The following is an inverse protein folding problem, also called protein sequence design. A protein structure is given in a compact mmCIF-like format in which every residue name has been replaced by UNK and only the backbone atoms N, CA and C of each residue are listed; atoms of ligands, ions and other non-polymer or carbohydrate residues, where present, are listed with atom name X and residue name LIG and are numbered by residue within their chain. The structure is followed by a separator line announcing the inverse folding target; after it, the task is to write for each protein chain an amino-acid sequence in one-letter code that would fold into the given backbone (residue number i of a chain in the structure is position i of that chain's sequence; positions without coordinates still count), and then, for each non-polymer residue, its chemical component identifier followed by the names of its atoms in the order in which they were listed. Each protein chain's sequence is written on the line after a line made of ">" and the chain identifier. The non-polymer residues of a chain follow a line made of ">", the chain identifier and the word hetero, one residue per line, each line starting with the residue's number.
data_IF_907571805675
#
_entry.id   IF_907571805675
#
_cell.length_a   1.000
_cell.length_b   1.000
_cell.length_c   1.000
_cell.angle_alpha   90.00
_cell.angle_beta   90.00
_cell.angle_gamma   90.00
#
_symmetry.space_group_name_H-M   'P 1'
#
loop_
_entity.id
_entity.type
_entity.pdbx_description
1 polymer ?
#
# COMPACT_ATOMS: atom_id res chain seq x y z
N UNK A 1 15.09 14.94 67.77
CA UNK A 1 14.00 14.18 67.15
C UNK A 1 12.99 14.97 66.41
N UNK A 2 14.06 15.94 65.27
CA UNK A 2 14.01 15.29 63.95
C UNK A 2 12.80 15.84 63.02
N UNK A 3 12.50 17.08 62.65
CA UNK A 3 13.29 17.26 61.64
C UNK A 3 12.24 16.92 60.05
N UNK A 4 12.18 18.44 59.17
CA UNK A 4 11.79 18.51 58.04
C UNK A 4 10.54 18.32 57.32
N UNK A 5 9.51 18.94 56.61
CA UNK A 5 9.96 19.88 55.70
C UNK A 5 9.54 21.42 55.90
N UNK A 6 9.85 22.32 55.14
CA UNK A 6 9.26 23.44 54.54
C UNK A 6 9.29 23.43 52.70
N UNK A 7 8.15 23.88 52.72
CA UNK A 7 7.77 24.05 51.07
C UNK A 7 7.90 24.78 51.25
N UNK A 8 9.10 25.65 50.09
CA UNK A 8 9.00 27.24 49.56
C UNK A 8 8.18 27.58 48.71
N UNK A 9 7.06 28.11 48.70
CA UNK A 9 6.26 28.84 47.75
C UNK A 9 7.34 28.98 46.42
N UNK A 10 7.41 28.25 45.46
CA UNK A 10 8.34 28.84 44.36
C UNK A 10 7.39 29.44 43.55
N UNK A 11 7.71 30.74 42.85
CA UNK A 11 7.06 31.97 42.05
C UNK A 11 6.44 31.33 40.79
N UNK A 12 5.24 30.76 40.89
CA UNK A 12 5.09 30.83 39.41
C UNK A 12 5.54 31.51 38.70
N UNK A 13 6.31 31.54 37.67
CA UNK A 13 6.64 32.43 36.20
C UNK A 13 5.61 32.29 35.45
N UNK A 14 5.16 34.23 34.96
CA UNK A 14 4.11 33.73 34.13
C UNK A 14 4.31 32.98 33.00
N UNK A 15 3.67 32.27 32.45
CA UNK A 15 3.27 31.44 31.33
C UNK A 15 3.90 32.19 30.18
N UNK A 16 4.92 32.19 29.87
CA UNK A 16 5.44 33.06 28.25
C UNK A 16 4.92 32.47 27.06
N UNK A 17 4.07 32.35 26.28
CA UNK A 17 3.67 31.79 25.11
C UNK A 17 4.29 31.40 23.88
N UNK A 18 5.62 32.54 23.85
CA UNK A 18 6.72 33.08 23.20
C UNK A 18 7.70 32.27 23.30
N UNK A 19 7.88 31.14 24.28
CA UNK A 19 8.59 30.73 24.90
C UNK A 19 8.66 28.89 24.20
N UNK A 20 7.06 29.01 24.31
CA UNK A 20 6.96 27.71 23.45
C UNK A 20 7.02 27.44 22.12
N UNK A 21 7.20 28.28 21.27
CA UNK A 21 7.22 28.62 20.18
C UNK A 21 8.76 28.51 19.97
N UNK A 22 9.51 28.45 20.57
CA UNK A 22 10.65 28.40 20.22
C UNK A 22 11.70 26.92 19.79
N UNK A 23 10.88 25.95 20.51
CA UNK A 23 11.54 24.42 20.33
C UNK A 23 11.14 23.60 19.60
N UNK A 24 10.53 24.01 18.64
CA UNK A 24 9.80 23.12 17.49
C UNK A 24 10.18 23.53 15.68
N UNK A 25 11.36 23.81 15.71
CA UNK A 25 12.35 24.38 14.48
C UNK A 25 13.48 23.62 15.12
N UNK A 26 13.22 22.50 14.83
CA UNK A 26 14.11 21.16 14.87
C UNK A 26 14.80 21.47 13.53
N UNK A 27 16.03 21.74 13.06
CA UNK A 27 16.49 21.90 11.70
C UNK A 27 16.24 20.82 10.99
N UNK A 28 15.52 21.09 9.99
CA UNK A 28 15.17 20.29 9.09
C UNK A 28 16.42 20.22 7.87
N UNK A 29 17.37 19.62 8.09
CA UNK A 29 18.13 19.44 7.10
C UNK A 29 17.53 18.96 5.98
N UNK A 30 17.18 19.90 4.78
CA UNK A 30 17.04 19.72 4.04
C UNK A 30 18.21 18.67 3.35
N UNK A 31 18.53 17.48 3.01
CA UNK A 31 18.91 16.17 2.49
C UNK A 31 19.34 16.55 0.68
N UNK A 32 20.72 17.47 0.13
CA UNK A 32 20.79 17.89 -0.75
C UNK A 32 21.01 16.68 -1.76
N UNK A 33 19.86 16.24 -2.63
CA UNK A 33 20.29 14.81 -3.10
C UNK A 33 20.87 14.94 -4.01
N UNK A 34 22.45 13.91 -3.78
CA UNK A 34 23.45 14.27 -4.67
C UNK A 34 23.50 13.47 -5.86
N UNK A 35 24.36 14.17 -7.05
CA UNK A 35 24.02 13.40 -8.39
C UNK A 35 24.32 11.94 -8.29
N UNK A 36 23.42 11.41 -8.49
CA UNK A 36 24.12 9.66 -8.39
C UNK A 36 25.37 9.44 -9.73
N UNK A 37 25.50 10.28 -10.65
CA UNK A 37 26.72 10.09 -11.48
C UNK A 37 27.99 10.85 -10.88
N UNK A 38 28.11 11.35 -10.18
CA UNK A 38 29.44 11.72 -9.32
C UNK A 38 30.18 10.85 -8.77
N UNK A 39 31.57 10.44 -8.27
CA UNK A 39 32.31 9.71 -7.49
C UNK A 39 32.19 9.29 -5.82
N UNK A 40 31.81 9.03 -5.56
CA UNK A 40 31.45 8.69 -4.16
C UNK A 40 32.82 9.89 -3.66
N UNK A 41 32.36 10.99 -2.47
CA UNK A 41 33.35 11.77 -1.92
C UNK A 41 33.08 11.04 0.08
N UNK A 42 35.09 11.18 0.36
CA UNK A 42 35.36 11.00 1.78
C UNK A 42 33.98 11.90 2.70
N UNK A 43 33.79 12.82 2.31
CA UNK A 43 32.71 13.79 2.64
C UNK A 43 31.54 13.67 2.80
N UNK A 44 31.16 12.61 1.89
CA UNK A 44 29.28 12.08 1.94
C UNK A 44 29.02 11.94 3.19
N UNK A 45 27.72 12.17 2.95
CA UNK A 45 26.28 11.69 4.58
C UNK A 45 25.99 10.21 4.51
N UNK A 46 27.15 8.92 4.88
CA UNK A 46 26.80 7.90 5.39
C UNK A 46 25.74 7.70 6.29
N UNK A 47 24.66 7.03 5.45
CA UNK A 47 23.34 6.10 6.07
C UNK A 47 23.69 4.90 6.15
N UNK A 48 23.48 3.98 7.61
CA UNK A 48 23.37 3.27 7.83
C UNK A 48 21.95 2.29 7.89
N UNK A 49 21.85 0.93 7.05
CA UNK A 49 20.45 0.96 6.94
C UNK A 49 20.52 -0.95 7.40
N UNK A 50 19.52 -1.60 8.23
CA UNK A 50 19.53 -2.85 7.97
C UNK A 50 19.04 -3.48 6.87
N UNK A 51 19.00 -4.66 6.71
CA UNK A 51 18.28 -5.36 5.43
C UNK A 51 17.01 -4.85 5.36
N UNK A 52 15.92 -4.86 6.39
CA UNK A 52 14.91 -4.45 6.16
C UNK A 52 14.50 -3.14 5.82
N UNK A 53 15.61 -2.46 6.73
CA UNK A 53 15.48 -1.37 6.03
C UNK A 53 15.35 -0.60 4.55
N UNK A 54 16.72 -1.63 4.10
CA UNK A 54 16.65 -1.28 2.25
C UNK A 54 16.01 -1.95 1.68
N UNK A 55 15.35 -3.49 2.00
CA UNK A 55 14.02 -3.94 1.42
C UNK A 55 12.92 -2.60 1.18
N UNK A 56 12.54 -2.40 2.24
CA UNK A 56 11.42 -1.34 2.40
C UNK A 56 11.54 0.24 1.44
N UNK A 57 12.45 0.64 1.18
CA UNK A 57 13.36 1.66 0.21
C UNK A 57 13.29 1.33 -1.25
N UNK A 58 13.62 0.21 -1.22
CA UNK A 58 13.70 -0.46 -3.03
C UNK A 58 12.23 -0.84 -3.67
N UNK A 59 11.39 -0.96 -2.49
CA UNK A 59 9.87 -1.58 -2.70
C UNK A 59 9.20 -0.17 -3.18
N UNK A 60 9.32 0.47 -2.38
CA UNK A 60 8.80 2.11 -2.26
C UNK A 60 8.99 2.70 -3.73
N UNK A 61 10.57 2.72 -3.85
CA UNK A 61 11.43 2.90 -5.60
C UNK A 61 10.72 2.30 -6.48
N UNK A 62 10.37 0.95 -6.33
CA UNK A 62 10.25 -0.02 -7.71
C UNK A 62 8.25 0.84 -7.72
N UNK A 63 7.65 0.29 -6.33
CA UNK A 63 6.06 1.06 -6.85
C UNK A 63 5.78 2.47 -7.24
N UNK A 64 6.75 3.33 -6.71
CA UNK A 64 6.82 4.68 -7.59
C UNK A 64 6.83 4.93 -9.12
N UNK A 65 7.84 4.12 -9.60
CA UNK A 65 8.13 3.73 -10.85
C UNK A 65 7.00 3.34 -11.45
N UNK A 66 6.76 2.41 -10.73
CA UNK A 66 5.42 1.66 -11.92
C UNK A 66 4.22 2.70 -12.10
N UNK A 67 3.86 3.08 -10.59
CA UNK A 67 2.73 4.13 -10.30
C UNK A 67 2.74 4.98 -11.86
N UNK A 68 4.05 6.43 -12.08
CA UNK A 68 4.10 7.13 -12.38
C UNK A 68 4.57 6.41 -13.95
N UNK A 69 4.94 5.81 -14.14
CA UNK A 69 4.92 4.60 -16.02
C UNK A 69 3.58 4.30 -15.87
N UNK A 70 2.78 4.32 -15.18
CA UNK A 70 1.03 3.21 -15.52
C UNK A 70 -0.13 4.36 -15.49
N UNK A 71 0.50 5.56 -14.78
CA UNK A 71 -0.36 7.23 -14.71
C UNK A 71 0.05 7.84 -15.92
N UNK A 72 1.16 7.87 -16.33
CA UNK A 72 1.80 8.45 -17.71
C UNK A 72 2.24 10.30 -17.43
N UNK A 73 2.77 10.02 -15.97
CA UNK A 73 2.90 10.86 -15.41
C UNK A 73 4.38 11.74 -15.77
N UNK A 74 3.91 13.24 -16.03
CA UNK A 74 5.18 14.08 -16.08
C UNK A 74 5.99 14.37 -15.25
N UNK A 75 5.90 13.88 -13.97
CA UNK A 75 6.89 13.69 -12.98
C UNK A 75 7.77 13.05 -12.91
N UNK A 76 9.20 13.08 -12.43
CA UNK A 76 9.89 11.93 -11.96
C UNK A 76 10.17 11.82 -10.94
N UNK A 77 9.89 10.18 -11.07
CA UNK A 77 9.71 9.19 -9.35
C UNK A 77 11.17 9.86 -8.77
N UNK A 78 11.99 9.72 -9.40
CA UNK A 78 13.25 9.97 -8.26
C UNK A 78 12.57 11.07 -7.43
N UNK A 79 12.91 12.24 -8.24
CA UNK A 79 12.41 13.30 -7.55
C UNK A 79 11.26 13.35 -6.84
N UNK A 80 10.06 12.31 -6.70
CA UNK A 80 9.17 12.37 -5.89
C UNK A 80 9.60 11.68 -4.73
N UNK A 81 10.44 10.76 -5.12
CA UNK A 81 11.68 10.02 -3.58
C UNK A 81 12.49 10.66 -2.66
N UNK A 82 12.35 11.82 -3.43
CA UNK A 82 13.49 13.42 -3.10
C UNK A 82 13.49 14.05 -2.63
N UNK A 83 11.72 14.33 -3.07
CA UNK A 83 11.35 15.42 -2.54
C UNK A 83 10.11 15.66 -1.14
N UNK A 84 10.76 16.69 -0.19
CA UNK A 84 10.10 16.71 1.11
C UNK A 84 8.11 16.21 1.02
N UNK A 85 7.16 15.48 1.66
CA UNK A 85 6.05 15.53 1.27
C UNK A 85 5.67 15.65 2.68
N UNK A 86 4.31 16.16 2.50
CA UNK A 86 3.38 16.26 4.12
C UNK A 86 2.67 14.89 4.62
N UNK A 87 2.36 13.69 3.40
CA UNK A 87 2.60 12.26 3.82
C UNK A 87 3.18 11.79 5.08
N UNK A 88 4.24 12.60 5.04
CA UNK A 88 6.06 11.95 5.45
C UNK A 88 6.32 13.14 6.66
N UNK A 89 5.47 14.14 6.97
CA UNK A 89 5.83 14.87 8.04
C UNK A 89 6.98 16.22 7.39
N UNK A 90 7.04 16.77 6.29
CA UNK A 90 7.60 17.77 5.72
C UNK A 90 9.42 16.30 5.35
N UNK A 91 9.51 15.10 5.97
CA UNK A 91 10.40 14.32 5.27
C UNK A 91 10.61 13.99 3.92
N UNK A 92 11.27 13.39 3.02
CA UNK A 92 11.67 12.49 1.94
C UNK A 92 11.23 11.30 2.15
N UNK A 93 10.78 10.66 1.22
CA UNK A 93 10.32 8.88 0.92
C UNK A 93 11.72 8.30 1.12
N UNK A 94 12.66 9.15 1.03
CA UNK A 94 13.97 8.36 0.95
C UNK A 94 14.73 8.04 2.69
N UNK A 95 13.86 8.63 3.55
CA UNK A 95 14.50 8.88 4.93
C UNK A 95 13.47 8.62 6.11
N UNK A 96 11.92 8.41 5.40
CA UNK A 96 10.75 8.64 5.97
C UNK A 96 10.43 6.99 6.10
N UNK A 97 10.49 6.05 4.57
CA UNK A 97 10.20 4.79 4.62
C UNK A 97 11.31 3.60 4.96
N UNK A 98 12.32 4.42 5.49
CA UNK A 98 12.99 2.97 6.82
C UNK A 98 12.12 2.85 8.03
N UNK A 99 11.29 3.60 8.03
CA UNK A 99 9.92 3.37 9.24
C UNK A 99 8.77 2.88 8.48
N UNK A 100 8.65 1.35 9.35
CA UNK A 100 7.36 0.73 8.70
C UNK A 100 6.08 1.24 8.67
N UNK A 101 5.67 2.61 9.29
CA UNK A 101 4.76 3.08 9.28
C UNK A 101 4.42 3.82 8.35
N UNK A 102 5.64 4.80 8.17
CA UNK A 102 5.92 5.46 6.48
C UNK A 102 5.48 4.71 5.52
N UNK A 103 6.30 3.47 5.32
CA UNK A 103 6.44 2.38 4.45
C UNK A 103 5.05 2.07 3.62
N UNK A 104 4.31 1.82 5.12
CA UNK A 104 2.99 1.38 4.82
C UNK A 104 1.93 2.32 3.67
N UNK A 105 2.28 3.57 4.83
CA UNK A 105 1.73 4.72 3.91
C UNK A 105 2.29 4.78 2.37
N UNK A 106 3.54 4.80 2.29
CA UNK A 106 3.71 4.78 0.66
C UNK A 106 3.66 4.39 -0.09
N UNK A 107 3.18 2.67 0.30
CA UNK A 107 2.83 1.57 -0.73
C UNK A 107 1.31 1.68 -0.93
N UNK A 108 0.47 2.09 0.15
CA UNK A 108 -0.97 1.87 0.05
C UNK A 108 -1.07 3.74 -1.09
N UNK A 109 -0.63 4.34 -1.03
CA UNK A 109 -0.49 5.74 -1.97
C UNK A 109 0.00 5.40 -3.42
N UNK A 110 0.76 4.26 -3.39
CA UNK A 110 1.01 4.01 -5.13
C UNK A 110 0.16 3.01 -5.78
N UNK A 111 -0.74 1.68 -4.60
CA UNK A 111 -1.50 0.79 -4.73
C UNK A 111 -2.74 1.67 -4.97
N UNK A 112 -3.19 2.85 -4.38
CA UNK A 112 -4.77 2.90 -4.53
C UNK A 112 -5.01 4.01 -5.74
N UNK A 113 -4.18 4.51 -6.42
CA UNK A 113 -4.56 5.43 -7.37
C UNK A 113 -4.90 6.64 -7.07
N UNK A 114 -4.49 7.30 -5.56
CA UNK A 114 -4.81 8.40 -4.52
C UNK A 114 -4.07 9.36 -5.23
N UNK A 115 -4.53 10.97 -4.71
CA UNK A 115 -3.78 12.06 -5.55
C UNK A 115 -2.03 11.80 -4.84
N UNK A 116 -1.13 12.37 -5.66
CA UNK A 116 0.25 11.91 -4.97
C UNK A 116 0.86 12.96 -4.45
N UNK A 117 0.01 13.56 -3.11
CA UNK A 117 0.43 13.77 -1.40
C UNK A 117 -0.71 14.26 -0.67
N UNK A 118 -1.40 13.19 -0.76
CA UNK A 118 -2.55 12.99 -0.10
C UNK A 118 -2.11 13.20 1.28
N UNK A 119 -2.85 13.74 2.19
CA UNK A 119 -2.52 14.66 3.79
C UNK A 119 -2.12 13.22 4.98
N UNK A 120 -1.46 13.37 5.63
CA UNK A 120 -1.07 11.85 6.74
C UNK A 120 -2.73 11.99 7.47
N UNK A 121 -3.48 12.97 7.51
CA UNK A 121 -4.49 11.83 8.56
C UNK A 121 -5.60 11.25 7.50
N UNK A 122 -5.61 11.85 6.43
CA UNK A 122 -6.42 11.24 5.67
C UNK A 122 -6.06 9.50 4.84
N UNK A 123 -4.87 9.70 5.47
CA UNK A 123 -3.79 8.49 5.09
C UNK A 123 -3.86 7.67 6.56
N UNK A 124 -4.34 8.37 7.46
CA UNK A 124 -4.28 7.61 9.16
C UNK A 124 -5.49 7.16 9.23
N UNK A 125 -6.84 7.87 8.70
CA UNK A 125 -8.02 7.48 8.78
C UNK A 125 -8.01 6.20 7.91
N UNK A 126 -7.86 6.20 6.93
CA UNK A 126 -7.24 4.91 5.98
C UNK A 126 -7.00 3.27 6.52
N UNK A 127 -5.84 3.62 7.19
CA UNK A 127 -4.75 2.59 8.05
C UNK A 127 -5.49 2.43 9.30
N UNK A 128 -6.03 3.42 10.03
CA UNK A 128 -6.87 3.08 11.35
C UNK A 128 -8.13 2.18 11.36
N UNK A 129 -8.88 2.45 9.97
CA UNK A 129 -9.79 1.77 10.11
C UNK A 129 -9.90 -0.12 10.08
N UNK A 130 -8.33 -0.68 10.15
CA UNK A 130 -8.18 -1.50 9.99
C UNK A 130 -7.72 -2.56 11.40
N UNK A 131 -7.67 -1.66 12.44
CA UNK A 131 -7.99 -2.41 13.79
C UNK A 131 -8.75 -3.42 14.56
N UNK A 132 -8.40 -4.60 13.74
CA UNK A 132 -8.74 -5.93 14.30
C UNK A 132 -7.71 -6.30 15.30
N UNK A 133 -7.43 -6.40 16.44
CA UNK A 133 -6.53 -6.64 17.46
C UNK A 133 -6.26 -8.49 17.15
N UNK A 134 -5.01 -8.54 16.40
CA UNK A 134 -4.28 -9.89 17.01
C UNK A 134 -3.24 -9.91 15.88
N UNK A 135 -2.31 -9.11 17.11
CA UNK A 135 -1.27 -10.21 17.22
C UNK A 135 -0.81 -11.21 17.58
N UNK A 136 -0.56 -12.63 17.00
CA UNK A 136 -0.05 -13.49 17.10
C UNK A 136 1.05 -13.66 15.99
N UNK A 137 1.88 -14.11 15.86
CA UNK A 137 3.13 -14.72 15.13
C UNK A 137 2.73 -15.59 14.51
N UNK A 138 2.42 -15.35 12.83
CA UNK A 138 1.60 -16.44 12.24
C UNK A 138 2.13 -17.26 12.06
N UNK A 139 2.97 -18.31 12.47
CA UNK A 139 3.47 -20.07 12.28
C UNK A 139 2.39 -20.20 10.81
N UNK A 140 2.78 -20.66 10.10
CA UNK A 140 1.92 -20.80 8.82
C UNK A 140 1.65 -22.97 9.31
N UNK A 141 0.39 -23.01 9.41
CA UNK A 141 -0.20 -24.05 9.70
C UNK A 141 -1.09 -24.74 8.64
N UNK A 142 -0.88 -25.35 8.09
CA UNK A 142 -2.01 -25.44 7.02
C UNK A 142 -3.15 -26.38 7.94
N UNK A 143 -4.32 -25.68 7.69
CA UNK A 143 -5.28 -25.81 8.20
C UNK A 143 -6.39 -26.69 7.46
N UNK A 144 -6.41 -27.71 7.26
CA UNK A 144 -7.52 -28.31 6.61
C UNK A 144 -9.02 -28.22 7.39
N UNK A 145 -9.72 -27.32 7.40
CA UNK A 145 -11.01 -27.63 8.40
C UNK A 145 -12.14 -27.32 7.18
N UNK A 146 -12.16 -28.13 6.82
CA UNK A 146 -14.18 -28.54 6.13
C UNK A 146 -14.60 -27.44 6.72
N UNK A 147 -15.34 -26.29 6.21
CA UNK A 147 -16.55 -25.20 6.88
C UNK A 147 -17.60 -26.23 6.33
N UNK A 148 -18.47 -26.52 7.21
CA UNK A 148 -20.08 -26.91 7.36
C UNK A 148 -21.00 -25.92 6.45
N UNK A 149 -21.33 -26.84 5.27
CA UNK A 149 -22.12 -25.79 4.28
C UNK A 149 -23.84 -24.76 4.71
N UNK A 150 -23.23 -24.46 6.06
CA UNK A 150 -24.93 -24.26 6.68
C UNK A 150 -24.80 -23.00 6.94
N UNK A 151 -23.82 -21.94 6.64
CA UNK A 151 -24.16 -20.63 7.34
C UNK A 151 -23.93 -19.64 6.70
N UNK A 152 -24.18 -20.07 5.10
CA UNK A 152 -24.51 -19.28 3.66
C UNK A 152 -25.89 -18.51 3.77
N UNK A 153 -26.19 -18.06 4.29
CA UNK A 153 -27.77 -16.94 4.34
C UNK A 153 -28.06 -16.12 5.12
N UNK A 154 -27.19 -15.18 5.46
CA UNK A 154 -27.16 -13.98 5.95
C UNK A 154 -26.83 -13.51 4.54
N UNK A 155 -27.76 -12.70 4.28
CA UNK A 155 -27.99 -11.94 2.74
C UNK A 155 -27.03 -10.84 2.80
N UNK A 156 -25.24 -10.86 1.97
CA UNK A 156 -24.52 -9.68 1.80
C UNK A 156 -24.97 -8.79 0.57
N UNK A 157 -25.83 -8.40 1.46
CA UNK A 157 -26.35 -6.98 0.04
C UNK A 157 -25.28 -6.00 0.21
N UNK A 158 -24.16 -6.15 -0.82
CA UNK A 158 -23.05 -5.34 -0.99
C UNK A 158 -22.03 -5.23 -2.07
N UNK A 159 -21.76 -4.88 -2.57
CA UNK A 159 -20.34 -5.11 -3.48
C UNK A 159 -19.69 -6.38 -3.10
N UNK A 160 -19.03 -7.51 -3.76
CA UNK A 160 -17.95 -8.12 -3.18
C UNK A 160 -16.95 -8.30 -4.59
N UNK A 161 -15.97 -8.74 -4.53
CA UNK A 161 -14.85 -9.05 -4.56
C UNK A 161 -15.69 -10.32 -6.10
N UNK A 162 -14.99 -9.54 -7.26
CA UNK A 162 -14.80 -10.84 -8.04
C UNK A 162 -13.38 -10.24 -8.87
N UNK A 163 -13.04 -11.60 -8.90
CA UNK A 163 -11.39 -12.29 -9.49
C UNK A 163 -12.13 -12.69 -10.90
N UNK A 164 -11.16 -12.31 -12.00
CA UNK A 164 -11.05 -13.14 -13.35
C UNK A 164 -9.73 -13.33 -13.74
N UNK A 165 -10.05 -14.48 -14.22
CA UNK A 165 -8.24 -15.18 -15.11
C UNK A 165 -8.53 -15.56 -16.54
N UNK A 166 -7.76 -14.69 -17.08
CA UNK A 166 -7.74 -15.87 -18.61
C UNK A 166 -6.22 -15.81 -18.95
N UNK A 167 -5.73 -17.12 -19.45
CA UNK A 167 -4.83 -17.09 -20.30
C UNK A 167 -4.92 -18.05 -21.77
N UNK A 168 -4.22 -17.50 -22.67
CA UNK A 168 -4.12 -17.73 -24.14
C UNK A 168 -2.81 -18.19 -24.21
N UNK A 169 -2.61 -18.87 -24.94
CA UNK A 169 -1.12 -19.32 -25.86
C UNK A 169 -1.73 -19.21 -27.15
N UNK A 170 -1.29 -18.18 -28.21
CA UNK A 170 -1.58 -18.02 -29.87
C UNK A 170 -0.17 -18.53 -30.77
N UNK A 171 -0.12 -17.76 -31.49
CA UNK A 171 0.67 -17.55 -32.60
C UNK A 171 1.48 -16.57 -32.00
N UNK A 172 1.27 -15.58 -31.64
CA UNK A 172 1.84 -14.32 -31.63
C UNK A 172 2.53 -14.26 -29.74
N UNK A 173 2.18 -15.13 -29.40
CA UNK A 173 2.67 -15.20 -27.98
C UNK A 173 1.67 -15.87 -26.50
N UNK A 174 2.38 -15.39 -25.56
CA UNK A 174 1.15 -16.04 -24.36
C UNK A 174 0.89 -14.47 -23.51
N UNK A 175 -0.48 -14.55 -23.91
CA UNK A 175 -1.26 -13.84 -22.88
C UNK A 175 -2.19 -14.12 -21.41
N UNK A 176 -1.77 -13.26 -20.17
CA UNK A 176 -1.94 -13.93 -19.26
C UNK A 176 -2.43 -12.68 -18.68
N UNK A 177 -4.19 -12.67 -18.08
CA UNK A 177 -4.82 -11.55 -17.88
C UNK A 177 -5.15 -12.20 -16.32
N UNK A 178 -4.88 -11.39 -15.12
CA UNK A 178 -5.48 -11.05 -14.02
C UNK A 178 -6.52 -9.88 -13.61
N UNK A 179 -7.50 -9.68 -13.19
CA UNK A 179 -8.34 -8.89 -12.98
C UNK A 179 -9.20 -9.02 -11.73
N UNK A 180 -9.17 -8.04 -10.96
CA UNK A 180 -9.68 -8.14 -9.87
C UNK A 180 -10.83 -7.00 -9.09
N UNK A 181 -11.87 -7.08 -9.11
CA UNK A 181 -12.84 -5.27 -9.08
C UNK A 181 -14.36 -5.50 -8.23
N UNK A 182 -14.62 -4.33 -7.78
CA UNK A 182 -15.74 -4.67 -6.76
C UNK A 182 -17.13 -4.89 -7.93
N UNK A 183 -18.08 -5.55 -7.53
CA UNK A 183 -19.35 -5.30 -8.10
C UNK A 183 -20.12 -6.09 -7.56
N UNK A 184 -21.58 -5.61 -8.09
CA UNK A 184 -23.22 -6.57 -7.09
C UNK A 184 -23.29 -8.26 -7.37
N UNK A 185 -22.42 -8.21 -9.09
CA UNK A 185 -22.88 -10.00 -8.87
C UNK A 185 -21.68 -10.11 -10.40
N UNK A 186 -21.50 -11.34 -11.10
CA UNK A 186 -20.90 -11.48 -11.54
C UNK A 186 -21.25 -11.56 -13.24
N UNK A 187 -22.33 -10.54 -13.56
CA UNK A 187 -22.57 -10.18 -14.78
C UNK A 187 -22.19 -8.51 -14.58
N UNK A 188 -22.31 -8.07 -13.55
CA UNK A 188 -21.26 -6.54 -13.70
C UNK A 188 -20.06 -6.24 -13.73
N UNK A 189 -19.69 -7.25 -12.79
CA UNK A 189 -18.01 -8.06 -13.29
C UNK A 189 -17.73 -7.92 -14.46
N UNK A 190 -18.31 -8.89 -15.18
CA UNK A 190 -17.86 -9.27 -16.62
C UNK A 190 -18.17 -8.42 -17.60
N UNK A 191 -19.22 -7.32 -17.38
CA UNK A 191 -19.33 -5.97 -17.88
C UNK A 191 -18.14 -4.95 -17.89
N UNK A 192 -17.81 -4.78 -16.76
CA UNK A 192 -16.41 -3.67 -16.37
C UNK A 192 -15.35 -4.80 -17.08
N UNK A 193 -15.27 -5.74 -17.16
CA UNK A 193 -14.05 -6.29 -17.34
C UNK A 193 -14.29 -6.77 -18.94
N UNK A 194 -15.70 -6.77 -19.56
CA UNK A 194 -15.43 -6.51 -21.36
C UNK A 194 -15.39 -5.03 -21.55
N UNK A 195 -15.72 -4.03 -20.83
CA UNK A 195 -14.95 -2.47 -21.03
C UNK A 195 -13.83 -2.34 -21.13
N UNK A 196 -13.05 -3.05 -20.31
CA UNK A 196 -11.35 -3.32 -20.24
C UNK A 196 -10.47 -3.60 -21.25
N UNK A 197 -11.26 -5.26 -21.51
CA UNK A 197 -10.02 -6.28 -22.26
C UNK A 197 -11.53 -6.55 -23.36
N UNK A 198 -12.32 -6.32 -23.67
CA UNK A 198 -13.42 -6.37 -24.98
C UNK A 198 -13.98 -7.50 -24.57
N UNK A 199 -14.77 -7.82 -25.71
CA UNK A 199 -15.68 -9.04 -25.81
C UNK A 199 -15.33 -10.68 -25.73
N UNK A 200 -13.94 -10.51 -26.59
CA UNK A 200 -13.79 -12.05 -26.46
C UNK A 200 -13.23 -12.47 -25.02
N UNK A 201 -12.23 -11.35 -24.36
CA UNK A 201 -11.84 -11.60 -23.29
C UNK A 201 -12.72 -12.27 -22.09
N UNK A 202 -13.67 -11.26 -21.80
CA UNK A 202 -14.52 -11.14 -21.04
C UNK A 202 -15.48 -12.73 -21.39
N UNK A 203 -16.07 -12.96 -22.81
CA UNK A 203 -16.95 -13.91 -22.73
C UNK A 203 -16.04 -15.43 -22.34
N UNK A 204 -14.48 -15.53 -22.54
CA UNK A 204 -13.92 -16.73 -21.88
C UNK A 204 -13.22 -17.12 -20.72
N UNK A 205 -13.14 -15.64 -20.18
CA UNK A 205 -12.72 -15.75 -18.58
C UNK A 205 -13.11 -16.42 -17.60
N UNK A 206 -12.43 -17.04 -17.01
CA UNK A 206 -12.86 -17.25 -15.83
C UNK A 206 -13.38 -16.53 -14.51
N UNK A 207 -14.66 -16.16 -14.67
CA UNK A 207 -14.93 -15.10 -13.15
C UNK A 207 -15.60 -15.51 -12.19
N UNK A 208 -15.17 -15.33 -10.76
CA UNK A 208 -15.37 -15.75 -9.73
C UNK A 208 -15.70 -14.70 -8.37
N UNK A 209 -16.37 -14.96 -7.19
CA UNK A 209 -16.60 -13.86 -6.33
C UNK A 209 -15.87 -14.44 -5.53
N UNK A 210 -14.90 -13.39 -4.45
CA UNK A 210 -13.88 -13.91 -4.04
C UNK A 210 -11.88 -13.58 -4.42
N UNK A 211 -11.15 -14.09 -3.84
CA UNK A 211 -9.67 -14.20 -4.55
C UNK A 211 -9.40 -15.49 -4.14
N UNK A 212 -8.61 -16.14 -5.17
CA UNK A 212 -8.46 -17.80 -4.79
C UNK A 212 -6.85 -17.75 -5.23
N UNK A 213 -5.70 -17.79 -4.39
CA UNK A 213 -4.36 -17.35 -4.31
C UNK A 213 -3.71 -19.06 -4.99
N UNK A 214 -4.36 -19.89 -5.49
CA UNK A 214 -4.09 -21.31 -6.17
C UNK A 214 -4.58 -21.22 -7.33
N UNK A 215 -4.32 -20.39 -7.95
CA UNK A 215 -4.97 -20.08 -9.47
C UNK A 215 -3.48 -19.84 -9.66
N UNK A 216 -3.22 -20.62 -11.30
CA UNK A 216 -2.14 -20.44 -11.47
C UNK A 216 -1.53 -19.02 -12.05
N UNK A 217 -2.88 -18.18 -12.58
CA UNK A 217 -2.73 -17.23 -13.33
C UNK A 217 -2.50 -16.18 -11.90
N UNK A 218 -3.36 -16.29 -10.99
CA UNK A 218 -2.80 -15.62 -9.48
C UNK A 218 -1.33 -15.95 -9.42
N UNK A 219 -1.08 -17.23 -8.91
CA UNK A 219 0.31 -17.56 -8.41
C UNK A 219 1.30 -16.80 -9.57
N UNK A 220 1.23 -16.40 -10.65
CA UNK A 220 1.85 -15.99 -11.64
C UNK A 220 2.15 -14.77 -11.74
N UNK A 221 0.93 -13.97 -11.65
CA UNK A 221 0.71 -12.56 -12.00
C UNK A 221 0.81 -12.05 -10.57
N UNK A 222 0.72 -12.40 -9.39
CA UNK A 222 0.48 -11.53 -8.10
C UNK A 222 1.93 -11.75 -7.54
N UNK A 223 2.11 -9.94 -7.44
CA UNK A 223 3.29 -10.59 -5.88
C UNK A 223 2.34 -10.93 -4.41
N UNK A 224 3.21 -11.76 -3.18
CA UNK A 224 2.50 -11.76 -2.19
C UNK A 224 1.51 -10.51 -1.36
N UNK A 225 1.99 -9.52 -1.57
CA UNK A 225 1.83 -8.38 -1.06
C UNK A 225 0.33 -7.90 -1.85
N UNK A 226 0.21 -8.12 -3.27
CA UNK A 226 -1.78 -7.92 -3.64
C UNK A 226 -2.40 -8.99 -3.36
N UNK A 227 -1.98 -10.58 -3.17
CA UNK A 227 -2.53 -11.75 -3.01
C UNK A 227 -3.12 -11.45 -1.75
N UNK A 228 -2.34 -10.69 -0.12
CA UNK A 228 -2.50 -10.65 0.64
C UNK A 228 -3.79 -9.44 0.69
N UNK A 229 -3.58 -8.24 -0.08
CA UNK A 229 -4.76 -7.44 -0.17
C UNK A 229 -5.78 -7.95 -0.72
N UNK A 230 -5.84 -9.12 -1.89
CA UNK A 230 -7.68 -9.20 -2.06
C UNK A 230 -7.76 -10.32 -1.54
N UNK A 231 -6.79 -10.98 -0.45
CA UNK A 231 -7.74 -11.90 0.14
C UNK A 231 -8.18 -10.81 1.43
N UNK A 232 -7.87 -9.91 1.86
CA UNK A 232 -8.29 -9.11 3.20
C UNK A 232 -9.33 -8.49 2.18
N UNK A 233 -10.19 -7.46 1.04
CA UNK A 233 -10.69 -7.56 0.59
C UNK A 233 -11.98 -8.68 0.50
N UNK A 234 -11.45 -9.83 0.16
CA UNK A 234 -13.10 -10.89 0.31
C UNK A 234 -13.10 -10.86 1.47
N UNK A 235 -12.94 -11.13 2.27
CA UNK A 235 -12.67 -10.79 4.27
C UNK A 235 -13.52 -9.88 4.44
N UNK A 236 -13.14 -8.67 3.63
CA UNK A 236 -13.94 -7.36 4.68
C UNK A 236 -14.21 -6.51 3.22
N UNK A 237 -15.22 -7.05 2.16
CA UNK A 237 -15.54 -6.17 1.30
C UNK A 237 -16.37 -5.03 1.30
N UNK A 238 -16.99 -4.91 2.58
CA UNK A 238 -17.21 -3.12 2.54
C UNK A 238 -16.08 -2.11 3.10
N UNK A 239 -14.81 -2.78 3.62
CA UNK A 239 -13.54 -1.68 4.03
C UNK A 239 -13.45 -0.53 2.80
N UNK A 240 -13.20 0.25 3.40
CA UNK A 240 -12.45 1.63 2.78
C UNK A 240 -11.47 1.02 1.55
N UNK A 241 -10.91 0.06 1.93
CA UNK A 241 -10.16 -0.73 0.81
C UNK A 241 -10.91 -0.64 -0.27
N UNK A 242 -11.62 -1.66 -0.11
CA UNK A 242 -12.85 -2.47 -1.14
C UNK A 242 -13.41 -1.60 -2.27
N UNK A 243 -13.43 -0.11 -1.54
CA UNK A 243 -14.51 1.36 -1.77
C UNK A 243 -13.61 1.40 -3.21
N UNK A 244 -14.47 1.03 -4.72
CA UNK A 244 -13.65 1.71 -5.67
C UNK A 244 -12.45 0.47 -6.24
N UNK A 245 -12.30 -0.32 -5.25
CA UNK A 245 -11.13 -1.26 -5.81
C UNK A 245 -11.09 -2.07 -7.12
N UNK A 246 -10.55 -1.77 -7.97
CA UNK A 246 -9.94 -2.39 -9.44
C UNK A 246 -8.84 -2.53 -9.80
N UNK A 247 -8.32 -3.66 -10.10
CA UNK A 247 -7.01 -4.29 -10.58
C UNK A 247 -7.06 -5.03 -11.70
N UNK A 248 -6.14 -4.73 -12.44
CA UNK A 248 -5.73 -5.36 -14.25
C UNK A 248 -4.65 -5.42 -14.30
N UNK A 249 -4.12 -6.50 -14.39
CA UNK A 249 -2.38 -6.83 -14.37
C UNK A 249 -2.69 -7.92 -15.77
N UNK A 250 -1.70 -7.74 -17.11
CA UNK A 250 -1.72 -8.56 -17.91
C UNK A 250 -0.02 -8.45 -18.36
N UNK A 251 0.29 -9.89 -18.75
CA UNK A 251 1.35 -10.25 -18.82
C UNK A 251 1.58 -10.79 -20.30
N UNK A 252 2.35 -10.47 -21.38
CA UNK A 252 2.47 -10.38 -23.17
C UNK A 252 3.56 -11.08 -22.63
N UNK A 253 3.95 -11.87 -23.34
CA UNK A 253 5.85 -12.65 -23.79
C UNK A 253 5.56 -13.25 -25.40
N UNK A 254 5.75 -12.34 -25.79
CA UNK A 254 6.26 -12.54 -27.29
C UNK A 254 7.37 -13.47 -27.63
N UNK A 255 6.62 -14.47 -28.77
CA UNK A 255 7.84 -15.55 -29.20
C UNK A 255 9.43 -14.86 -29.66
#
# INVERSE_FOLDING_TARGET
>A
MQDWIDCPASAMAPFDPARVRQHHESDVQSISFCDPLEPDSPSDIRITLTHRQLGRLVFVAAETGSRFARERSSYDPAAWMAAPRSLFGGRNALTACVDRTMFMRAIVLHGATAVYDMAPQDMSELLSSSDCDDEAPIVIRHADRSLKRDDIALMQWGPTLFTATYAEQGQDGVLHVFFATMATDEGAAREQLRERLGGRVSSIATVRAGFDPSQPVAISLLSEAMAYLLAQITHEPNSALAAGFNVLIEHRFDQ
#
